data_IF_326859175610
#
_entry.id   IF_326859175610
#
_cell.length_a   1.000
_cell.length_b   1.000
_cell.length_c   1.000
_cell.angle_alpha   90.00
_cell.angle_beta   90.00
_cell.angle_gamma   90.00
#
_symmetry.space_group_name_H-M   'P 1'
#
loop_
_entity.id
_entity.type
_entity.pdbx_description
1 polymer ?
#
# COMPACT_ATOMS: atom_id res chain seq x y z
N UNK A 1 56.31 -75.20 -47.71
CA UNK A 1 55.17 -76.04 -47.63
C UNK A 1 54.60 -75.55 -46.65
N UNK A 2 53.11 -75.53 -46.80
CA UNK A 2 52.03 -75.27 -45.52
C UNK A 2 52.24 -73.81 -44.79
N UNK A 3 51.73 -73.03 -45.59
CA UNK A 3 51.77 -71.49 -44.91
C UNK A 3 50.02 -71.63 -44.39
N UNK A 4 49.94 -70.86 -42.81
CA UNK A 4 49.37 -70.66 -42.54
C UNK A 4 49.12 -68.95 -41.98
N UNK A 5 48.00 -68.43 -42.62
CA UNK A 5 47.65 -67.29 -42.22
C UNK A 5 46.97 -66.65 -40.93
N UNK A 6 47.67 -65.94 -40.48
CA UNK A 6 46.74 -65.51 -38.91
C UNK A 6 45.25 -64.76 -39.57
N UNK A 7 44.08 -64.89 -38.35
CA UNK A 7 43.05 -64.81 -38.17
C UNK A 7 43.04 -63.09 -37.44
N UNK A 8 42.24 -61.69 -38.25
CA UNK A 8 42.16 -61.15 -37.57
C UNK A 8 40.78 -60.97 -36.87
N UNK A 9 40.90 -60.14 -35.55
CA UNK A 9 39.95 -60.37 -34.14
C UNK A 9 39.14 -59.21 -34.72
N UNK A 10 37.57 -59.35 -34.61
CA UNK A 10 36.65 -58.73 -35.08
C UNK A 10 36.32 -57.67 -34.16
N UNK A 11 36.83 -56.03 -34.71
CA UNK A 11 36.32 -55.10 -33.14
C UNK A 11 34.94 -55.23 -32.91
N UNK A 12 34.12 -55.36 -31.71
CA UNK A 12 32.99 -55.16 -31.87
C UNK A 12 32.65 -53.87 -30.76
N UNK A 13 32.13 -53.21 -31.28
CA UNK A 13 31.94 -51.50 -30.23
C UNK A 13 30.75 -51.54 -29.56
N UNK A 14 31.03 -51.53 -28.21
CA UNK A 14 29.91 -51.55 -27.25
C UNK A 14 29.35 -49.90 -27.71
N UNK A 15 28.23 -49.76 -28.05
CA UNK A 15 27.37 -48.45 -27.93
C UNK A 15 27.09 -48.23 -26.65
N UNK A 16 28.10 -47.20 -25.83
CA UNK A 16 27.42 -46.98 -24.78
C UNK A 16 26.37 -46.06 -24.83
N UNK A 17 25.16 -46.28 -24.47
CA UNK A 17 23.68 -45.37 -24.52
C UNK A 17 24.24 -44.25 -22.67
N UNK A 18 24.63 -43.56 -22.98
CA UNK A 18 24.54 -42.62 -21.51
C UNK A 18 23.12 -41.75 -21.61
N UNK A 19 22.22 -42.33 -20.92
CA UNK A 19 21.32 -42.00 -20.24
C UNK A 19 21.51 -41.14 -19.43
N UNK A 20 21.10 -40.26 -20.28
CA UNK A 20 21.28 -38.30 -19.77
C UNK A 20 20.14 -38.11 -18.90
N UNK A 21 19.84 -38.69 -17.40
CA UNK A 21 19.04 -38.30 -16.35
C UNK A 21 18.80 -36.99 -16.08
N UNK A 22 17.89 -36.07 -16.29
CA UNK A 22 17.58 -34.80 -16.22
C UNK A 22 17.34 -34.91 -14.35
N UNK A 23 19.09 -34.47 -13.94
CA UNK A 23 18.90 -33.73 -12.25
C UNK A 23 17.84 -32.93 -12.09
N UNK A 24 17.06 -33.23 -11.65
CA UNK A 24 15.79 -32.38 -11.12
C UNK A 24 16.61 -31.75 -9.86
N UNK A 25 17.24 -30.64 -10.20
CA UNK A 25 17.44 -29.45 -8.93
C UNK A 25 16.79 -29.30 -7.94
N UNK A 26 15.89 -30.23 -7.31
CA UNK A 26 15.04 -29.47 -5.98
C UNK A 26 16.03 -28.01 -5.44
N UNK A 27 15.71 -26.91 -5.87
CA UNK A 27 15.88 -25.87 -4.48
C UNK A 27 15.46 -25.81 -3.68
N UNK A 28 16.16 -26.29 -2.98
CA UNK A 28 15.83 -26.20 -1.60
C UNK A 28 15.66 -25.01 -0.90
N UNK A 29 14.74 -24.20 -0.29
CA UNK A 29 14.75 -23.54 0.02
C UNK A 29 15.34 -23.22 1.17
N UNK A 30 16.34 -22.18 1.26
CA UNK A 30 17.18 -22.50 2.65
C UNK A 30 16.31 -21.79 3.77
N UNK A 31 16.01 -22.92 4.52
CA UNK A 31 15.31 -21.98 5.74
C UNK A 31 16.09 -21.25 6.03
N UNK A 32 15.40 -20.00 6.33
CA UNK A 32 16.22 -18.71 7.34
C UNK A 32 16.11 -19.23 8.16
N UNK A 33 17.44 -19.84 9.06
CA UNK A 33 17.48 -19.39 10.71
C UNK A 33 16.94 -18.33 11.27
N UNK A 34 16.29 -18.70 12.43
CA UNK A 34 15.55 -17.47 12.52
C UNK A 34 16.76 -16.51 13.48
N UNK A 35 16.44 -15.31 12.66
CA UNK A 35 18.04 -14.23 12.86
C UNK A 35 17.58 -14.09 14.45
N UNK A 36 18.41 -13.72 15.28
CA UNK A 36 19.06 -13.44 16.76
C UNK A 36 18.36 -12.39 17.35
N UNK A 37 16.93 -12.35 17.81
CA UNK A 37 16.65 -11.27 18.32
C UNK A 37 17.12 -10.80 19.73
N UNK A 38 17.53 -9.16 19.64
CA UNK A 38 17.68 -8.76 20.69
C UNK A 38 16.66 -7.90 21.54
N UNK A 39 15.74 -7.75 22.48
CA UNK A 39 15.35 -7.11 23.26
C UNK A 39 16.11 -6.18 24.65
N UNK A 40 15.99 -5.24 24.78
CA UNK A 40 16.59 -4.23 25.59
C UNK A 40 15.10 -3.42 26.11
N UNK A 41 14.84 -3.73 27.69
CA UNK A 41 13.64 -2.81 27.87
C UNK A 41 14.07 -2.19 29.01
N UNK A 42 14.03 -0.97 28.20
CA UNK A 42 14.33 0.72 29.27
C UNK A 42 13.66 1.31 29.98
N UNK A 43 13.41 0.68 31.10
CA UNK A 43 12.35 1.03 32.24
C UNK A 43 12.62 2.28 33.52
N UNK A 44 11.46 3.40 33.18
CA UNK A 44 11.56 4.19 33.70
C UNK A 44 11.50 4.05 35.47
N UNK A 45 12.31 4.79 36.22
CA UNK A 45 12.26 4.29 37.67
C UNK A 45 12.21 5.56 38.24
N UNK A 46 12.00 6.51 37.62
CA UNK A 46 12.03 8.50 37.98
C UNK A 46 10.90 8.34 39.26
N UNK A 47 11.24 9.21 39.67
CA UNK A 47 9.79 9.65 40.85
C UNK A 47 8.98 9.80 40.89
N UNK A 48 8.41 9.85 39.89
CA UNK A 48 6.22 10.11 39.35
C UNK A 48 6.26 8.48 38.87
N UNK A 49 7.38 7.03 38.63
CA UNK A 49 6.67 6.15 38.83
C UNK A 49 6.21 5.14 39.97
N UNK A 50 6.39 6.25 40.87
CA UNK A 50 5.68 6.24 42.57
C UNK A 50 4.29 6.68 42.85
N UNK A 51 3.74 7.40 41.82
CA UNK A 51 2.42 8.06 42.02
C UNK A 51 1.76 6.50 41.50
N UNK A 52 0.14 6.93 42.00
CA UNK A 52 -0.57 5.70 41.77
C UNK A 52 -1.59 5.98 40.51
N UNK A 53 -1.72 4.35 39.67
CA UNK A 53 -2.08 4.29 38.79
C UNK A 53 -2.58 3.15 39.00
N UNK A 54 -4.45 3.42 39.27
CA UNK A 54 -5.80 2.65 39.57
C UNK A 54 -5.62 2.72 41.07
N UNK A 55 -5.59 1.34 41.65
CA UNK A 55 -4.69 0.86 43.23
C UNK A 55 -3.71 0.83 43.56
N UNK A 56 -2.43 0.54 42.40
CA UNK A 56 -1.48 0.43 43.07
C UNK A 56 -0.20 1.61 42.28
N UNK A 57 0.88 1.78 42.78
CA UNK A 57 1.76 2.59 42.12
C UNK A 57 2.44 2.03 40.93
N UNK A 58 2.55 3.12 39.89
CA UNK A 58 2.91 2.74 38.60
C UNK A 58 4.01 1.72 38.49
N UNK A 59 4.80 1.83 38.89
CA UNK A 59 5.94 0.45 39.07
C UNK A 59 5.89 -0.28 39.40
N UNK A 60 4.50 -0.67 40.41
CA UNK A 60 4.13 -1.92 40.62
C UNK A 60 3.36 -2.41 40.02
N UNK A 61 2.46 -2.15 39.00
CA UNK A 61 1.70 -2.16 37.83
C UNK A 61 2.56 -2.81 36.41
N UNK A 62 4.06 -2.33 36.57
CA UNK A 62 4.34 -2.49 35.39
C UNK A 62 5.32 -3.56 35.80
N UNK A 63 5.53 -3.83 36.71
CA UNK A 63 6.49 -4.33 37.09
C UNK A 63 5.93 -6.13 36.80
N UNK A 64 4.62 -5.92 37.16
CA UNK A 64 3.55 -7.26 37.20
C UNK A 64 3.41 -7.55 36.03
N UNK A 65 3.18 -6.79 35.03
CA UNK A 65 2.53 -7.52 33.56
C UNK A 65 4.13 -7.47 32.79
N UNK A 66 5.77 -6.85 33.02
CA UNK A 66 6.55 -7.23 32.18
C UNK A 66 6.75 -8.69 33.08
N UNK A 67 6.74 -8.82 34.86
CA UNK A 67 7.39 -10.33 34.60
C UNK A 67 6.45 -11.41 34.27
N UNK A 68 5.35 -11.37 33.85
CA UNK A 68 4.06 -11.89 33.13
C UNK A 68 4.61 -12.36 31.59
N UNK A 69 5.34 -11.19 31.19
CA UNK A 69 5.93 -11.43 29.64
C UNK A 69 7.17 -11.94 29.52
N UNK A 70 7.82 -12.01 30.40
CA UNK A 70 9.23 -12.62 30.33
C UNK A 70 9.09 -14.35 30.19
N UNK A 71 7.91 -14.48 31.04
CA UNK A 71 8.00 -16.16 30.60
C UNK A 71 7.75 -16.42 28.97
N UNK A 72 7.11 -16.26 28.12
CA UNK A 72 7.07 -16.30 27.25
C UNK A 72 8.11 -15.98 26.31
N UNK A 73 8.99 -15.09 26.61
CA UNK A 73 10.30 -14.06 25.86
C UNK A 73 11.57 -15.38 25.82
N UNK A 74 11.33 -15.91 27.09
CA UNK A 74 12.74 -16.77 27.24
C UNK A 74 12.75 -18.26 26.72
N UNK A 75 11.28 -18.55 26.83
CA UNK A 75 10.64 -19.83 25.45
C UNK A 75 11.03 -19.58 23.99
N UNK A 76 10.98 -18.12 24.10
CA UNK A 76 11.09 -18.09 22.75
C UNK A 76 12.32 -18.12 22.10
N UNK A 77 12.60 -19.12 20.64
CA UNK A 77 13.92 -19.28 20.23
C UNK A 77 14.55 -17.92 19.88
N UNK A 78 16.18 -18.07 19.92
CA UNK A 78 16.72 -17.16 19.54
C UNK A 78 16.58 -15.97 20.11
N UNK A 79 16.17 -15.07 21.79
CA UNK A 79 15.81 -14.34 21.88
C UNK A 79 16.58 -14.25 22.97
N UNK A 80 17.65 -13.09 23.22
CA UNK A 80 18.28 -12.39 24.56
C UNK A 80 17.71 -11.11 25.23
N UNK A 81 17.51 -11.01 26.26
CA UNK A 81 16.78 -9.90 27.20
C UNK A 81 18.07 -9.63 27.73
N UNK A 82 18.00 -7.68 28.01
CA UNK A 82 18.42 -7.02 29.11
C UNK A 82 17.71 -6.46 29.42
N UNK A 83 18.43 -5.23 30.44
CA UNK A 83 17.24 -4.43 31.22
C UNK A 83 17.84 -3.22 31.39
N UNK A 84 17.92 -2.08 31.18
CA UNK A 84 18.64 -0.57 31.70
C UNK A 84 17.28 0.11 32.36
N UNK A 85 17.82 0.42 33.49
CA UNK A 85 16.93 1.36 33.99
C UNK A 85 17.60 3.09 34.22
N UNK A 86 16.58 3.75 34.01
CA UNK A 86 16.72 4.85 34.61
C UNK A 86 16.33 5.29 35.58
N UNK A 87 16.81 7.10 36.07
CA UNK A 87 16.04 7.40 37.48
C UNK A 87 16.17 7.26 38.77
N UNK A 88 17.10 5.96 38.84
CA UNK A 88 17.00 5.00 40.19
C UNK A 88 18.43 5.00 41.04
N UNK A 89 19.44 6.28 40.75
CA UNK A 89 20.39 5.86 41.17
C UNK A 89 20.69 7.24 42.62
N UNK A 90 19.86 8.07 42.11
CA UNK A 90 20.35 9.46 42.57
C UNK A 90 19.07 9.85 42.90
N UNK A 91 18.55 9.94 44.01
CA UNK A 91 17.86 11.04 44.66
C UNK A 91 17.01 12.24 44.10
N UNK A 92 15.94 12.94 43.30
CA UNK A 92 15.53 13.87 42.86
C UNK A 92 15.69 14.77 43.99
N UNK A 93 16.58 16.37 44.26
CA UNK A 93 16.14 16.77 45.17
C UNK A 93 15.61 18.43 44.32
N UNK A 94 15.50 19.39 45.53
CA UNK A 94 15.01 20.63 44.60
C UNK A 94 16.18 21.68 43.88
N UNK A 95 16.29 21.85 43.02
CA UNK A 95 17.05 22.44 42.04
C UNK A 95 18.70 21.27 41.96
N UNK A 96 18.34 20.23 42.21
CA UNK A 96 19.32 19.56 41.48
C UNK A 96 18.82 17.71 40.90
N UNK A 97 18.94 17.89 39.49
CA UNK A 97 18.95 16.31 39.00
C UNK A 97 19.78 15.75 38.63
N UNK A 98 20.00 14.58 38.68
CA UNK A 98 20.87 13.76 38.14
C UNK A 98 20.51 13.26 36.33
N UNK A 99 21.04 13.89 35.36
CA UNK A 99 20.68 13.50 34.08
C UNK A 99 21.35 12.44 33.36
N UNK A 100 22.62 11.63 34.12
CA UNK A 100 23.12 10.87 33.74
C UNK A 100 22.72 9.35 34.71
N UNK A 101 22.00 9.82 35.32
CA UNK A 101 21.06 8.55 36.37
C UNK A 101 20.43 7.40 35.17
N UNK A 102 21.50 6.73 34.36
CA UNK A 102 20.70 5.77 33.28
C UNK A 102 21.88 4.81 34.15
N UNK A 103 21.54 3.28 33.87
CA UNK A 103 22.70 2.10 33.81
C UNK A 103 22.01 0.57 33.38
N UNK A 104 22.97 0.15 32.42
CA UNK A 104 22.14 -1.22 32.20
C UNK A 104 22.67 -2.08 33.19
N UNK A 105 21.56 -2.69 33.72
CA UNK A 105 21.42 -3.48 35.23
C UNK A 105 21.41 -5.11 34.96
N UNK A 106 21.06 -5.22 33.53
CA UNK A 106 21.25 -6.53 33.11
C UNK A 106 21.58 -6.70 31.66
N UNK A 107 22.81 -7.41 31.79
CA UNK A 107 23.16 -7.32 30.08
C UNK A 107 22.73 -8.29 29.34
N UNK A 108 22.60 -7.59 27.90
CA UNK A 108 22.35 -9.70 27.22
C UNK A 108 22.81 -10.55 27.26
N UNK A 109 22.37 -11.81 27.49
CA UNK A 109 22.30 -13.31 27.79
C UNK A 109 21.15 -14.08 27.34
N UNK A 110 21.34 -15.00 27.45
CA UNK A 110 20.41 -16.31 27.40
C UNK A 110 19.57 -16.47 28.91
N UNK A 111 18.58 -16.74 28.93
CA UNK A 111 17.68 -16.93 30.37
C UNK A 111 17.63 -16.00 31.47
N UNK A 112 17.86 -14.59 30.80
CA UNK A 112 17.75 -13.29 32.07
C UNK A 112 16.77 -12.90 32.54
N UNK A 113 15.14 -14.06 32.75
CA UNK A 113 14.13 -12.89 32.89
C UNK A 113 14.68 -13.14 34.62
N UNK A 114 14.92 -13.92 35.49
CA UNK A 114 15.21 -14.18 36.36
C UNK A 114 16.25 -13.30 36.66
N UNK A 115 16.90 -12.64 36.58
CA UNK A 115 17.35 -11.74 37.00
C UNK A 115 16.99 -10.14 36.57
N UNK A 116 16.50 -10.28 35.39
CA UNK A 116 15.73 -8.81 34.98
C UNK A 116 14.74 -8.68 36.84
N UNK A 117 13.97 -9.84 36.86
CA UNK A 117 12.83 -10.02 37.93
C UNK A 117 13.64 -9.76 39.23
N UNK A 118 14.60 -10.51 39.74
CA UNK A 118 15.37 -10.27 40.80
C UNK A 118 16.09 -8.75 41.22
N UNK A 119 16.26 -8.32 39.82
CA UNK A 119 16.66 -6.39 39.73
C UNK A 119 15.43 -5.47 39.68
N UNK A 120 14.63 -5.89 39.01
CA UNK A 120 13.47 -4.75 39.55
C UNK A 120 12.73 -4.88 40.62
N UNK A 121 12.69 -6.58 41.45
CA UNK A 121 12.26 -5.97 42.64
C UNK A 121 12.65 -5.12 43.76
N UNK A 122 14.08 -5.14 43.48
CA UNK A 122 15.16 -4.12 44.42
C UNK A 122 15.48 -2.65 44.13
N UNK A 123 14.94 -2.54 42.81
CA UNK A 123 14.73 -1.18 42.81
C UNK A 123 13.98 -0.53 43.05
N UNK A 124 14.25 0.45 43.46
CA UNK A 124 13.37 2.46 44.12
C UNK A 124 13.60 3.30 42.96
N UNK A 125 12.38 3.73 42.71
CA UNK A 125 12.19 5.06 41.95
C UNK A 125 12.43 6.39 42.62
N UNK A 126 13.54 6.91 42.14
CA UNK A 126 14.23 7.97 42.98
C UNK A 126 14.35 9.11 42.45
N UNK A 127 14.62 9.27 41.00
CA UNK A 127 14.97 10.38 40.47
C UNK A 127 14.53 11.17 39.16
N UNK A 128 15.20 11.52 38.66
CA UNK A 128 14.67 12.37 37.03
C UNK A 128 14.61 11.43 35.72
N UNK A 129 13.57 12.24 34.83
CA UNK A 129 13.40 11.06 33.58
C UNK A 129 14.78 11.53 32.61
N UNK A 130 15.45 10.93 32.41
CA UNK A 130 16.71 11.30 31.17
C UNK A 130 16.26 10.36 30.02
N UNK A 131 15.20 10.14 29.41
CA UNK A 131 15.08 9.76 28.08
C UNK A 131 16.19 9.82 26.90
N UNK A 132 16.33 10.64 26.98
CA UNK A 132 17.43 11.43 25.55
C UNK A 132 18.56 10.60 25.93
N UNK A 133 19.30 11.12 27.22
CA UNK A 133 21.04 10.09 27.42
C UNK A 133 20.34 8.34 27.79
N UNK A 134 19.23 7.85 28.16
CA UNK A 134 19.24 6.59 28.24
C UNK A 134 18.96 6.11 27.06
N UNK A 135 18.27 6.67 25.48
CA UNK A 135 18.86 5.57 24.67
C UNK A 135 19.93 6.43 23.57
N UNK A 136 21.00 7.05 24.10
CA UNK A 136 22.03 7.28 23.60
C UNK A 136 23.03 5.98 24.33
N UNK A 137 23.08 6.06 25.70
CA UNK A 137 23.53 4.81 26.15
C UNK A 137 23.30 3.28 25.61
N UNK A 138 22.22 2.91 25.48
CA UNK A 138 20.89 2.02 25.08
C UNK A 138 22.00 1.44 23.75
N UNK A 139 22.65 2.15 22.67
CA UNK A 139 23.07 1.91 21.42
C UNK A 139 24.52 1.23 21.78
N UNK A 140 25.29 1.04 23.14
CA UNK A 140 26.55 0.83 23.41
C UNK A 140 26.16 -0.53 24.12
N UNK A 141 24.96 -0.85 24.89
CA UNK A 141 24.18 -2.22 25.21
C UNK A 141 24.57 -2.99 23.93
N UNK A 142 24.33 -3.39 23.20
CA UNK A 142 24.02 -4.15 21.99
C UNK A 142 25.40 -5.09 21.79
N UNK A 143 25.94 -6.00 21.96
CA UNK A 143 26.88 -6.79 21.48
C UNK A 143 27.48 -6.51 20.02
N UNK A 144 26.43 -6.39 19.13
CA UNK A 144 26.57 -6.21 17.45
C UNK A 144 25.18 -5.60 16.87
N UNK A 145 25.40 -5.37 14.95
CA UNK A 145 24.51 -4.77 15.12
C UNK A 145 24.33 -5.32 13.66
N UNK A 146 24.33 -6.77 13.75
CA UNK A 146 23.65 -7.67 12.67
C UNK A 146 22.39 -8.57 13.33
N UNK A 147 22.28 -8.42 14.63
CA UNK A 147 21.22 -8.71 15.21
C UNK A 147 19.76 -8.18 14.92
N UNK A 148 19.20 -8.45 15.08
CA UNK A 148 17.58 -7.75 15.14
C UNK A 148 17.67 -7.34 16.46
N UNK A 149 17.77 -6.12 16.88
CA UNK A 149 17.80 -5.61 18.02
C UNK A 149 16.39 -4.65 18.49
N UNK A 150 16.29 -4.49 19.52
CA UNK A 150 14.95 -3.86 19.75
C UNK A 150 14.47 -3.09 20.89
N UNK A 151 14.61 -2.03 20.98
CA UNK A 151 14.32 -1.07 22.51
C UNK A 151 12.88 -1.02 22.70
N UNK A 152 12.05 -1.65 23.73
CA UNK A 152 10.96 -1.22 24.43
C UNK A 152 11.44 -0.60 25.54
N UNK A 153 10.83 1.19 25.27
CA UNK A 153 10.83 1.86 26.43
C UNK A 153 9.79 2.40 27.12
N UNK A 154 9.82 2.09 28.18
CA UNK A 154 8.59 1.92 29.20
C UNK A 154 8.85 3.36 30.13
N UNK A 155 7.66 4.31 30.32
CA UNK A 155 7.88 5.54 30.84
C UNK A 155 6.49 5.79 31.33
N UNK A 156 6.23 6.73 32.38
CA UNK A 156 4.90 7.74 32.42
C UNK A 156 5.45 9.14 32.46
N UNK A 157 6.51 9.57 31.74
CA UNK A 157 6.91 10.64 32.05
C UNK A 157 7.38 11.64 30.25
N UNK A 158 8.09 12.48 30.34
CA UNK A 158 8.47 13.15 29.15
C UNK A 158 9.83 13.53 29.58
N UNK A 159 11.01 13.78 28.81
CA UNK A 159 12.58 14.05 28.83
C UNK A 159 12.28 15.53 30.28
N UNK A 160 13.15 15.17 30.94
CA UNK A 160 13.24 15.88 32.07
C UNK A 160 14.55 16.52 31.82
N UNK A 161 15.40 16.56 31.15
CA UNK A 161 16.88 17.23 31.22
C UNK A 161 17.39 17.58 29.80
N UNK A 162 16.25 18.55 29.45
CA UNK A 162 16.98 19.67 28.20
C UNK A 162 17.17 18.94 27.12
N UNK A 163 17.13 17.69 26.96
CA UNK A 163 17.66 16.92 26.01
C UNK A 163 16.80 16.21 25.05
N UNK A 164 16.99 16.11 23.42
CA UNK A 164 15.81 16.14 22.41
C UNK A 164 16.10 14.37 22.20
N UNK A 165 14.88 13.69 23.00
CA UNK A 165 14.73 12.42 23.13
C UNK A 165 14.57 11.90 21.29
N UNK A 166 14.07 12.64 20.24
CA UNK A 166 13.52 12.51 18.51
C UNK A 166 14.80 12.60 18.33
N UNK A 167 15.33 13.56 18.02
CA UNK A 167 17.07 13.40 17.80
C UNK A 167 17.75 12.46 17.84
N UNK A 168 18.16 11.72 19.48
CA UNK A 168 18.60 10.77 19.66
C UNK A 168 18.18 9.81 18.70
N UNK A 169 16.69 9.48 18.89
CA UNK A 169 16.25 8.28 17.80
C UNK A 169 16.61 7.92 16.72
N UNK A 170 16.41 9.50 15.96
CA UNK A 170 16.89 9.78 14.69
C UNK A 170 18.30 9.41 14.71
N UNK A 171 19.04 9.52 15.34
CA UNK A 171 20.75 9.32 15.50
C UNK A 171 20.94 7.52 15.26
N UNK A 172 20.27 6.77 16.61
CA UNK A 172 20.48 5.34 16.62
C UNK A 172 19.62 4.74 15.22
N UNK A 173 18.45 5.25 14.47
CA UNK A 173 18.18 4.72 13.37
C UNK A 173 19.05 5.07 12.11
N UNK A 174 19.45 6.28 12.09
CA UNK A 174 21.00 6.18 11.08
C UNK A 174 21.48 5.54 11.24
N UNK A 175 22.73 4.89 12.16
CA UNK A 175 23.13 3.94 13.05
C UNK A 175 23.10 2.68 12.28
N UNK A 176 21.88 2.48 11.87
CA UNK A 176 21.22 0.98 11.81
C UNK A 176 21.27 0.10 13.17
N UNK A 177 21.36 0.72 14.16
CA UNK A 177 21.52 -0.10 15.18
C UNK A 177 20.56 -0.88 15.73
N UNK A 178 18.87 0.04 15.83
CA UNK A 178 17.43 -0.04 16.04
C UNK A 178 16.78 0.43 14.89
N UNK A 179 15.49 -0.57 14.22
CA UNK A 179 14.66 0.02 13.39
C UNK A 179 13.96 1.76 13.89
N UNK A 180 13.68 1.71 14.80
CA UNK A 180 12.38 2.47 15.43
C UNK A 180 12.17 1.55 17.04
N UNK A 181 12.17 2.31 18.13
CA UNK A 181 11.50 1.85 19.66
C UNK A 181 10.52 1.78 19.91
N UNK A 182 9.98 0.38 20.09
CA UNK A 182 8.41 1.42 21.14
C UNK A 182 8.75 1.69 22.39
N UNK A 183 7.71 2.81 21.98
CA UNK A 183 7.56 3.39 23.81
C UNK A 183 5.89 3.22 24.13
N UNK A 184 5.99 3.19 24.95
CA UNK A 184 4.63 2.64 26.27
C UNK A 184 4.70 3.22 26.99
N UNK A 185 3.92 4.39 27.02
CA UNK A 185 3.59 5.47 27.82
C UNK A 185 2.65 5.26 28.64
N UNK A 186 2.69 4.81 30.16
CA UNK A 186 1.53 5.08 31.38
C UNK A 186 1.37 5.52 32.14
N UNK A 187 -0.09 6.25 31.75
CA UNK A 187 -0.46 6.73 32.05
C UNK A 187 -0.71 8.65 31.75
N UNK A 188 0.07 8.79 30.59
CA UNK A 188 0.76 9.89 30.23
C UNK A 188 -0.60 10.56 29.78
N UNK A 189 -0.42 11.87 30.09
CA UNK A 189 -1.47 13.13 29.73
C UNK A 189 -1.27 13.16 28.28
N UNK A 190 -2.59 13.86 27.52
CA UNK A 190 -2.66 13.67 26.09
C UNK A 190 -1.54 14.89 25.31
N UNK A 191 -1.37 15.87 26.02
CA UNK A 191 -0.70 16.50 25.42
C UNK A 191 1.04 16.13 25.27
N UNK A 192 1.53 15.52 26.36
CA UNK A 192 2.76 15.09 26.92
C UNK A 192 2.93 14.00 25.58
N UNK A 193 1.97 13.25 25.37
CA UNK A 193 2.25 12.35 23.84
C UNK A 193 2.96 12.14 23.09
N UNK A 194 2.36 13.44 22.51
CA UNK A 194 3.21 14.52 20.90
C UNK A 194 4.57 14.30 21.28
N UNK A 195 5.33 14.11 22.21
CA UNK A 195 6.82 14.39 22.37
C UNK A 195 7.39 13.41 22.31
N UNK A 196 6.81 12.27 22.37
CA UNK A 196 7.26 10.86 22.60
C UNK A 196 7.03 9.77 21.14
N UNK A 197 6.02 10.45 20.16
CA UNK A 197 5.69 9.73 19.08
C UNK A 197 6.61 9.76 18.30
N UNK A 198 7.69 10.76 18.00
CA UNK A 198 8.75 11.48 17.14
C UNK A 198 9.74 10.05 17.62
N UNK A 199 10.05 9.56 19.02
CA UNK A 199 10.90 8.90 19.27
C UNK A 199 10.93 7.44 18.77
N UNK A 200 9.80 6.91 18.83
CA UNK A 200 9.26 5.79 18.20
C UNK A 200 7.83 4.96 17.91
N UNK A 201 7.47 4.23 18.03
CA UNK A 201 6.30 3.49 17.84
C UNK A 201 5.53 3.69 19.23
N UNK A 202 4.94 4.79 19.12
CA UNK A 202 4.18 5.04 20.54
C UNK A 202 2.60 4.63 20.86
N UNK A 203 2.70 3.97 22.41
CA UNK A 203 2.02 3.24 22.36
C UNK A 203 1.16 3.78 23.85
N UNK A 204 -0.14 4.18 23.76
CA UNK A 204 -0.94 4.45 25.07
C UNK A 204 -1.32 3.01 25.84
N UNK A 205 -0.79 3.61 27.05
CA UNK A 205 -1.32 2.39 28.12
C UNK A 205 -1.93 3.44 29.60
N UNK A 206 -3.25 3.65 29.04
CA UNK A 206 -3.85 4.78 30.10
C UNK A 206 -4.18 3.83 31.44
N UNK A 207 -4.32 2.51 31.11
CA UNK A 207 -4.62 1.20 32.52
C UNK A 207 -3.76 0.48 32.80
N UNK A 208 -3.73 -0.17 33.46
CA UNK A 208 -2.96 -1.14 34.14
C UNK A 208 -3.40 -2.60 33.09
N UNK A 209 -4.70 -2.98 32.90
CA UNK A 209 -4.65 -4.44 31.44
C UNK A 209 -4.75 -3.76 30.13
N UNK A 210 -4.60 -2.06 29.73
CA UNK A 210 -4.22 -1.76 28.51
C UNK A 210 -2.44 -2.02 28.42
N UNK A 211 -1.80 -1.74 29.19
CA UNK A 211 -0.23 -1.94 29.90
C UNK A 211 -0.28 -3.57 29.24
N UNK A 212 -0.79 -4.02 29.61
CA UNK A 212 -0.96 -5.92 29.42
C UNK A 212 -0.93 -6.23 27.79
N UNK A 213 -1.92 -5.53 27.23
CA UNK A 213 -2.62 -5.74 26.10
C UNK A 213 -0.70 -5.34 24.84
N UNK A 214 -0.88 -4.33 25.33
CA UNK A 214 0.01 -3.16 24.27
C UNK A 214 1.13 -4.01 24.63
N UNK A 215 1.94 -4.27 25.64
CA UNK A 215 3.52 -4.86 26.03
C UNK A 215 3.07 -6.36 24.94
N UNK A 216 2.26 -6.83 25.13
CA UNK A 216 2.04 -8.48 24.43
C UNK A 216 2.25 -7.98 23.09
N UNK A 217 1.48 -6.74 22.43
CA UNK A 217 1.46 -6.77 21.06
C UNK A 217 2.86 -5.69 20.69
N UNK A 218 3.63 -5.29 21.75
CA UNK A 218 5.05 -4.83 20.77
C UNK A 218 5.89 -6.23 20.92
N UNK A 219 5.81 -7.32 22.13
CA UNK A 219 6.50 -8.55 21.89
C UNK A 219 6.65 -9.02 20.75
N UNK A 220 5.39 -9.10 20.59
CA UNK A 220 4.75 -9.63 18.76
C UNK A 220 5.71 -9.28 17.91
N UNK A 221 5.94 -7.57 17.64
CA UNK A 221 6.03 -7.13 16.21
C UNK A 221 7.58 -7.01 17.06
N UNK A 222 8.11 -7.26 18.02
CA UNK A 222 9.87 -7.27 18.32
C UNK A 222 9.77 -8.76 18.14
N UNK A 223 9.25 -9.53 18.10
CA UNK A 223 9.58 -11.40 17.28
C UNK A 223 9.18 -11.45 16.08
N UNK A 224 8.61 -10.24 15.54
CA UNK A 224 8.36 -10.69 13.89
C UNK A 224 7.18 -11.67 13.84
N UNK A 225 5.98 -12.06 14.66
CA UNK A 225 5.59 -13.58 14.85
C UNK A 225 4.26 -13.28 13.92
N UNK A 226 3.62 -12.08 13.98
CA UNK A 226 1.97 -11.83 13.18
C UNK A 226 2.39 -11.86 12.24
N UNK A 227 1.78 -12.62 11.17
CA UNK A 227 1.59 -12.85 9.90
C UNK A 227 0.12 -12.14 8.91
N UNK A 228 0.43 -12.69 7.79
CA UNK A 228 -1.12 -11.77 7.53
C UNK A 228 -1.18 -12.30 5.89
N UNK A 229 -2.27 -13.55 5.12
CA UNK A 229 -2.03 -13.43 4.04
C UNK A 229 -3.51 -12.68 3.78
N UNK A 230 -3.11 -11.66 2.57
CA UNK A 230 -4.90 -11.63 2.01
C UNK A 230 -4.79 -12.26 0.70
N UNK A 231 -6.02 -12.70 0.59
CA UNK A 231 -6.83 -13.33 -0.69
C UNK A 231 -7.47 -12.37 -1.21
N UNK A 232 -7.08 -12.01 -2.76
CA UNK A 232 -8.34 -11.24 -3.82
C UNK A 232 -9.14 -12.11 -4.41
N UNK A 233 -10.23 -12.56 -3.73
CA UNK A 233 -11.42 -13.28 -4.57
C UNK A 233 -11.95 -12.45 -5.64
N UNK A 234 -12.64 -13.66 -6.74
CA UNK A 234 -12.82 -13.42 -7.64
C UNK A 234 -14.72 -13.57 -6.82
N UNK A 235 -15.69 -12.69 -7.91
CA UNK A 235 -17.03 -12.97 -7.41
C UNK A 235 -17.70 -14.01 -7.29
N UNK A 236 -16.96 -15.12 -7.47
CA UNK A 236 -17.27 -16.74 -6.90
C UNK A 236 -16.25 -17.04 -5.91
N UNK A 237 -16.06 -16.42 -5.35
CA UNK A 237 -15.12 -16.39 -4.25
C UNK A 237 -14.07 -17.21 -4.41
N UNK A 238 -13.40 -17.50 -5.46
CA UNK A 238 -12.28 -18.33 -5.81
C UNK A 238 -11.07 -17.15 -5.28
N UNK A 239 -9.67 -17.44 -4.86
CA UNK A 239 -8.16 -16.48 -4.49
C UNK A 239 -7.87 -16.35 -5.82
N UNK A 240 -7.81 -15.90 -6.98
CA UNK A 240 -6.71 -16.10 -8.04
C UNK A 240 -6.79 -14.84 -8.40
N UNK A 241 -7.20 -13.68 -8.29
CA UNK A 241 -6.92 -12.36 -8.26
C UNK A 241 -5.59 -11.78 -7.70
N UNK A 242 -4.94 -11.78 -8.59
CA UNK A 242 -3.44 -11.31 -8.26
C UNK A 242 -3.11 -9.89 -9.03
N UNK A 243 -1.85 -9.76 -9.10
CA UNK A 243 -1.24 -7.93 -9.51
C UNK A 243 -2.01 -7.04 -9.66
N UNK A 244 -2.55 -6.72 -8.47
CA UNK A 244 -3.17 -5.73 -8.15
C UNK A 244 -2.37 -4.95 -6.59
N UNK A 245 -2.49 -3.02 -6.98
CA UNK A 245 -1.79 -2.70 -5.65
C UNK A 245 -2.44 -2.48 -4.68
N UNK A 246 -1.85 -2.63 -3.59
CA UNK A 246 -2.91 -3.03 -2.41
C UNK A 246 -1.97 -2.09 -1.31
N UNK A 247 -3.02 -1.34 -0.59
CA UNK A 247 -2.81 -0.19 0.49
C UNK A 247 -3.47 -0.51 1.89
N UNK A 248 -2.87 -0.98 3.07
CA UNK A 248 -3.17 -0.72 4.30
C UNK A 248 -3.00 0.06 5.11
N UNK A 249 -4.44 0.70 5.08
CA UNK A 249 -3.96 2.18 5.81
C UNK A 249 -4.75 1.89 7.68
N UNK A 250 -4.17 2.70 8.22
CA UNK A 250 -4.95 2.54 9.78
C UNK A 250 -6.20 3.05 9.53
N UNK A 251 -6.69 2.79 10.38
CA UNK A 251 -8.33 3.25 9.90
C UNK A 251 -8.81 3.92 10.64
N UNK A 252 -7.70 4.91 11.88
CA UNK A 252 -8.17 5.61 12.63
C UNK A 252 -7.26 7.21 12.18
N UNK A 253 -5.94 7.22 11.63
CA UNK A 253 -5.56 8.21 11.17
C UNK A 253 -5.43 8.20 9.44
N UNK A 254 -5.96 7.30 8.97
CA UNK A 254 -6.01 7.59 7.51
C UNK A 254 -4.29 7.30 6.83
N UNK A 255 -3.40 7.07 7.86
CA UNK A 255 -1.98 6.94 6.99
C UNK A 255 -1.77 5.69 6.62
N UNK A 256 -1.78 5.64 4.91
CA UNK A 256 -0.94 4.23 4.57
C UNK A 256 0.36 3.73 5.32
N UNK A 257 0.12 2.30 5.95
CA UNK A 257 1.03 2.19 6.68
C UNK A 257 1.64 1.09 5.69
N UNK A 258 1.33 0.53 4.69
CA UNK A 258 1.94 -1.01 3.64
C UNK A 258 1.39 -0.71 2.86
N UNK A 259 2.01 -0.95 1.57
CA UNK A 259 1.65 -0.57 -0.02
C UNK A 259 2.62 -1.37 -0.83
N UNK A 260 1.94 -2.52 -0.93
CA UNK A 260 2.45 -3.56 -1.94
C UNK A 260 1.80 -4.19 -3.02
N UNK A 261 2.50 -4.90 -4.22
CA UNK A 261 1.43 -5.47 -5.42
C UNK A 261 0.89 -7.09 -4.83
N UNK A 262 -0.16 -7.08 -4.65
CA UNK A 262 -0.74 -8.35 -4.67
C UNK A 262 0.07 -9.74 -5.61
N UNK A 263 0.49 -10.74 -4.94
CA UNK A 263 1.13 -11.59 -5.90
C UNK A 263 0.37 -13.19 -5.21
N UNK A 264 0.57 -13.94 -6.57
CA UNK A 264 0.69 -15.17 -5.98
C UNK A 264 1.61 -16.18 -6.43
N UNK A 265 2.16 -17.12 -6.10
CA UNK A 265 2.99 -18.12 -5.25
C UNK A 265 2.31 -18.75 -6.78
N UNK A 266 3.52 -19.68 -7.39
CA UNK A 266 3.49 -20.38 -8.48
C UNK A 266 2.01 -21.52 -8.20
N UNK A 267 1.72 -22.13 -6.62
CA UNK A 267 0.85 -23.03 -6.40
C UNK A 267 -0.12 -21.86 -6.26
N UNK A 268 -0.89 -20.92 -6.71
CA UNK A 268 -1.85 -20.10 -6.59
C UNK A 268 -2.15 -19.79 -4.51
N UNK A 269 -1.03 -19.53 -3.93
CA UNK A 269 -1.18 -19.36 -2.61
C UNK A 269 -0.61 -17.76 -2.74
N UNK A 270 -1.47 -16.98 -1.57
CA UNK A 270 -0.61 -15.14 -1.48
C UNK A 270 0.62 -15.13 -1.02
N UNK A 271 1.66 -14.10 -0.68
CA UNK A 271 2.67 -13.84 -0.17
C UNK A 271 1.86 -13.98 1.37
N UNK A 272 2.96 -14.10 2.16
CA UNK A 272 3.20 -14.42 3.76
C UNK A 272 3.41 -12.92 4.36
N UNK A 273 3.02 -11.97 4.74
CA UNK A 273 3.53 -10.38 5.01
C UNK A 273 3.55 -10.18 6.74
N UNK A 274 4.04 -9.45 7.01
CA UNK A 274 4.70 -9.26 8.17
C UNK A 274 4.36 -8.29 8.98
N UNK A 275 2.49 -7.26 9.39
CA UNK A 275 1.54 -6.74 8.96
C UNK A 275 1.41 -6.28 11.11
N UNK A 276 2.01 -5.11 11.03
CA UNK A 276 1.56 -4.75 12.63
C UNK A 276 0.20 -5.20 13.58
N UNK A 277 -0.33 -6.10 14.48
CA UNK A 277 -1.34 -6.23 14.97
C UNK A 277 -2.21 -4.55 15.74
N UNK A 278 -1.58 -3.93 16.00
CA UNK A 278 -1.80 -2.79 16.54
C UNK A 278 -2.71 -1.87 16.25
N UNK A 279 -2.93 -2.29 14.84
CA UNK A 279 -3.90 -0.74 14.34
C UNK A 279 -5.14 -1.59 13.73
N UNK A 280 -6.09 -0.79 13.49
CA UNK A 280 -7.03 -1.48 12.91
C UNK A 280 -6.85 -1.04 11.69
N UNK A 281 -7.69 -1.87 10.60
CA UNK A 281 -6.89 -1.56 8.75
C UNK A 281 -7.99 -1.38 8.36
N UNK A 282 -8.33 0.09 7.28
CA UNK A 282 -8.94 -0.18 5.78
C UNK A 282 -7.68 -0.76 5.10
N UNK A 283 -8.17 -1.80 4.26
CA UNK A 283 -7.89 -2.51 2.93
C UNK A 283 -8.04 -1.88 1.56
N UNK A 284 -7.37 -1.29 1.05
CA UNK A 284 -7.91 -1.05 -0.13
C UNK A 284 -6.94 -1.64 -1.51
N UNK A 285 -7.39 -2.66 -1.72
CA UNK A 285 -7.10 -3.18 -3.33
C UNK A 285 -7.55 -1.99 -4.48
N UNK A 286 -6.63 -1.43 -5.25
CA UNK A 286 -7.04 -0.27 -6.14
C UNK A 286 -6.90 -0.96 -7.37
N UNK A 287 -8.10 -1.60 -7.61
CA UNK A 287 -8.76 -1.62 -8.95
C UNK A 287 -9.81 -0.95 -9.39
N UNK A 288 -10.42 -0.43 -10.51
CA UNK A 288 -11.42 0.68 -10.78
C UNK A 288 -12.67 -0.08 -10.70
N UNK A 289 -13.74 -0.17 -10.39
CA UNK A 289 -13.39 1.33 -9.07
C UNK A 289 -12.77 0.54 -7.59
N UNK A 290 -12.32 1.00 -7.16
CA UNK A 290 -11.04 0.23 -5.56
C UNK A 290 -12.34 -0.79 -4.77
N UNK A 291 -11.67 -1.66 -4.14
CA UNK A 291 -12.03 -2.59 -3.99
C UNK A 291 -11.57 -2.20 -2.15
N UNK A 292 -12.82 -2.13 -1.26
CA UNK A 292 -12.36 -1.92 0.27
C UNK A 292 -13.06 -3.30 1.51
N UNK A 293 -12.10 -2.86 2.44
CA UNK A 293 -12.37 -3.40 3.55
C UNK A 293 -12.03 -2.84 4.85
N UNK A 294 -13.38 -2.83 5.29
CA UNK A 294 -12.54 -2.02 6.54
C UNK A 294 -13.24 -2.53 8.06
N UNK A 295 -12.28 -1.44 9.00
CA UNK A 295 -12.50 -2.83 10.67
C UNK A 295 -11.84 -3.72 10.46
N UNK A 296 -10.05 -3.95 9.78
CA UNK A 296 -9.98 -5.30 10.13
C UNK A 296 -9.02 -5.02 11.23
N UNK A 297 -8.61 -6.17 12.11
CA UNK A 297 -7.97 -6.18 13.22
C UNK A 297 -7.42 -7.35 12.83
N UNK A 298 -5.93 -7.48 13.43
CA UNK A 298 -5.13 -8.64 13.28
C UNK A 298 -5.21 -9.64 14.74
N UNK A 299 -5.16 -11.26 14.58
CA UNK A 299 -4.72 -11.50 15.78
C UNK A 299 -3.27 -11.30 16.28
N UNK A 300 -2.83 -11.27 17.38
CA UNK A 300 -1.42 -11.08 17.88
C UNK A 300 -0.38 -12.24 17.72
N UNK A 301 0.56 -12.52 17.22
CA UNK A 301 1.33 -14.05 16.98
C UNK A 301 0.42 -15.20 16.19
N UNK A 302 -0.21 -14.65 15.36
CA UNK A 302 -0.96 -15.75 14.26
C UNK A 302 -0.95 -15.33 12.75
N UNK A 303 -1.01 -16.38 11.98
CA UNK A 303 -1.19 -15.93 10.76
C UNK A 303 -2.77 -15.53 10.37
N UNK A 304 -3.20 -14.69 9.97
CA UNK A 304 -3.98 -13.87 9.56
C UNK A 304 -4.18 -13.79 8.23
N UNK A 305 -5.20 -14.52 8.10
CA UNK A 305 -6.09 -14.72 6.88
C UNK A 305 -7.05 -13.94 6.58
N UNK A 306 -7.39 -12.80 5.52
CA UNK A 306 -8.15 -11.77 5.12
C UNK A 306 -8.69 -11.66 3.40
N UNK A 307 -9.64 -11.80 3.60
CA UNK A 307 -10.38 -12.02 2.01
C UNK A 307 -10.73 -10.71 1.65
N UNK A 308 -10.78 -10.28 0.34
CA UNK A 308 -11.39 -8.99 -0.10
C UNK A 308 -11.45 -9.09 -1.58
N UNK A 309 -12.98 -9.17 -1.52
CA UNK A 309 -13.67 -9.57 -3.35
C UNK A 309 -13.47 -8.26 -3.91
N UNK A 310 -12.51 -8.14 -4.92
CA UNK A 310 -11.95 -7.89 -6.10
C UNK A 310 -11.95 -8.24 -7.85
N UNK A 311 -13.08 -9.37 -8.03
CA UNK A 311 -13.20 -9.27 -9.14
C UNK A 311 -13.18 -8.66 -10.56
N UNK A 312 -12.71 -8.81 -11.65
CA UNK A 312 -12.15 -7.90 -12.45
C UNK A 312 -12.28 -8.41 -14.08
N UNK A 313 -12.37 -7.72 -14.56
CA UNK A 313 -12.68 -8.07 -16.11
C UNK A 313 -12.01 -7.22 -17.12
N UNK A 314 -11.57 -7.31 -18.31
CA UNK A 314 -10.74 -6.33 -19.51
C UNK A 314 -12.19 -5.45 -20.17
N UNK A 315 -11.72 -4.18 -20.25
CA UNK A 315 -12.96 -3.28 -20.88
C UNK A 315 -11.99 -3.16 -22.31
N UNK A 316 -12.35 -3.65 -23.54
CA UNK A 316 -11.49 -3.21 -24.99
C UNK A 316 -12.24 -2.17 -25.87
N UNK A 317 -11.78 -1.27 -25.78
CA UNK A 317 -12.30 -0.08 -26.53
C UNK A 317 -11.51 0.70 -28.20
N UNK A 318 -12.39 0.32 -29.04
CA UNK A 318 -11.91 0.08 -30.50
C UNK A 318 -12.67 0.99 -31.28
N UNK A 319 -11.83 1.65 -32.06
CA UNK A 319 -12.26 2.54 -33.21
C UNK A 319 -11.46 1.66 -34.44
N UNK A 320 -13.28 1.24 -35.16
CA UNK A 320 -13.15 0.65 -36.22
C UNK A 320 -12.50 1.50 -37.68
N UNK A 321 -11.73 0.58 -37.98
CA UNK A 321 -10.54 1.52 -39.60
C UNK A 321 -9.26 1.45 -38.44
N UNK A 322 -8.80 2.51 -39.87
CA UNK A 322 -6.84 3.13 -39.36
C UNK A 322 -6.93 4.27 -38.44
N UNK A 323 -6.19 4.08 -37.19
CA UNK A 323 -5.86 5.04 -36.48
C UNK A 323 -5.22 6.56 -37.28
N UNK A 324 -6.44 7.30 -36.62
CA UNK A 324 -6.14 8.86 -37.23
C UNK A 324 -5.09 9.75 -36.38
N UNK A 325 -4.36 10.19 -37.30
CA UNK A 325 -3.14 10.89 -36.54
C UNK A 325 -3.62 12.42 -35.39
N UNK A 326 -4.49 12.37 -34.81
CA UNK A 326 -4.97 13.57 -33.89
C UNK A 326 -5.23 13.37 -32.99
N UNK A 327 -4.29 12.20 -32.55
CA UNK A 327 -4.56 11.80 -30.70
C UNK A 327 -5.86 11.32 -30.25
N UNK A 328 -5.69 10.33 -29.09
CA UNK A 328 -6.62 9.03 -28.95
C UNK A 328 -7.84 10.25 -28.23
N UNK A 329 -8.96 9.40 -29.34
CA UNK A 329 -10.38 9.55 -28.28
C UNK A 329 -10.28 9.01 -27.24
N UNK A 330 -10.85 10.45 -26.14
CA UNK A 330 -10.75 9.98 -24.91
C UNK A 330 -12.48 9.17 -24.59
N UNK A 331 -12.89 8.14 -23.59
CA UNK A 331 -13.99 7.42 -23.37
C UNK A 331 -14.07 7.66 -22.02
N UNK A 332 -14.98 8.47 -21.13
CA UNK A 332 -15.01 8.52 -19.69
C UNK A 332 -15.80 7.10 -19.33
N UNK A 333 -15.47 6.55 -18.25
CA UNK A 333 -16.07 5.47 -17.97
C UNK A 333 -16.96 5.50 -16.56
N UNK A 334 -18.37 5.30 -16.03
CA UNK A 334 -18.81 5.62 -14.95
C UNK A 334 -19.04 4.10 -14.57
N UNK A 335 -20.00 3.97 -13.21
CA UNK A 335 -20.81 3.16 -12.74
C UNK A 335 -21.65 3.50 -13.36
N UNK A 336 -22.98 2.45 -13.55
CA UNK A 336 -24.36 2.38 -14.44
C UNK A 336 -25.18 2.88 -13.17
N UNK A 337 -25.51 4.27 -13.91
CA UNK A 337 -26.58 5.25 -13.33
C UNK A 337 -25.80 6.10 -12.64
N UNK A 338 -24.40 6.37 -12.20
CA UNK A 338 -23.78 7.45 -11.77
C UNK A 338 -22.78 8.17 -12.51
N UNK A 339 -23.06 10.10 -12.20
CA UNK A 339 -22.44 10.43 -12.79
C UNK A 339 -20.70 10.79 -12.53
N UNK A 340 -20.61 10.16 -11.87
CA UNK A 340 -19.04 9.92 -10.84
C UNK A 340 -18.13 9.37 -12.15
N UNK A 341 -17.18 10.11 -12.55
CA UNK A 341 -16.28 9.68 -13.20
C UNK A 341 -15.48 8.93 -12.80
N UNK A 342 -15.18 7.16 -12.46
CA UNK A 342 -14.23 6.16 -12.69
C UNK A 342 -12.70 6.45 -13.90
N UNK A 343 -12.58 6.57 -14.47
CA UNK A 343 -11.81 6.57 -15.00
C UNK A 343 -12.00 7.59 -16.75
N UNK A 344 -10.77 7.51 -17.20
CA UNK A 344 -11.02 8.05 -18.15
C UNK A 344 -9.81 7.61 -19.58
N UNK A 345 -10.48 6.34 -20.33
CA UNK A 345 -9.69 5.51 -21.15
C UNK A 345 -10.08 5.92 -22.52
N UNK A 346 -8.58 5.87 -22.85
CA UNK A 346 -8.19 6.16 -24.02
C UNK A 346 -8.82 5.04 -25.14
N UNK A 347 -9.37 4.98 -26.32
CA UNK A 347 -9.87 4.28 -27.40
C UNK A 347 -8.33 3.68 -27.98
N UNK A 348 -8.99 2.42 -28.26
CA UNK A 348 -7.52 1.29 -29.02
C UNK A 348 -7.06 1.23 -27.70
N UNK A 349 -7.39 1.49 -26.35
CA UNK A 349 -6.45 0.51 -25.65
C UNK A 349 -7.38 -0.61 -24.29
N UNK A 350 -6.80 -0.78 -23.78
CA UNK A 350 -7.44 -2.01 -22.68
C UNK A 350 -7.03 -1.27 -21.49
N UNK A 351 -8.24 -1.94 -20.44
CA UNK A 351 -8.31 -1.50 -18.67
C UNK A 351 -9.05 -2.49 -18.32
N UNK A 352 -8.48 -2.72 -16.95
CA UNK A 352 -9.38 -3.78 -15.73
C UNK A 352 -9.99 -2.81 -15.54
N UNK A 353 -10.92 -3.62 -14.97
CA UNK A 353 -12.65 -2.94 -14.30
C UNK A 353 -12.65 -4.42 -13.18
N UNK A 354 -13.60 -3.73 -12.04
CA UNK A 354 -14.57 -4.71 -11.18
C UNK A 354 -15.53 -4.91 -12.31
N UNK A 355 -15.73 -6.22 -12.22
CA UNK A 355 -16.87 -6.75 -12.63
C UNK A 355 -18.14 -5.84 -12.36
N UNK A 356 -19.09 -6.00 -12.88
CA UNK A 356 -20.14 -5.33 -12.95
C UNK A 356 -20.85 -4.44 -14.56
N UNK A 357 -21.86 -2.93 -14.05
CA UNK A 357 -22.47 -2.65 -15.14
C UNK A 357 -22.10 -1.26 -15.50
N UNK A 358 -21.64 -0.86 -16.73
CA UNK A 358 -20.92 0.23 -16.58
C UNK A 358 -22.25 1.57 -18.15
N UNK A 359 -21.64 3.04 -17.71
CA UNK A 359 -22.17 3.29 -18.31
C UNK A 359 -20.44 4.31 -19.40
N UNK A 360 -20.86 4.32 -20.61
CA UNK A 360 -19.23 4.82 -21.45
C UNK A 360 -20.01 5.98 -21.98
N UNK A 361 -19.23 7.15 -21.92
CA UNK A 361 -19.59 8.65 -23.13
C UNK A 361 -18.29 8.54 -23.52
N UNK A 362 -18.09 8.24 -24.42
CA UNK A 362 -16.98 8.30 -25.89
C UNK A 362 -17.26 10.12 -26.50
N UNK A 363 -15.91 10.98 -25.90
CA UNK A 363 -15.69 11.96 -26.55
C UNK A 363 -15.47 12.26 -27.85
N UNK A 364 -16.47 12.05 -28.74
CA UNK A 364 -16.48 12.21 -30.59
C UNK A 364 -17.67 13.67 -30.28
N UNK A 365 -17.72 13.93 -32.20
CA UNK A 365 -19.04 14.95 -32.05
C UNK A 365 -19.59 13.68 -33.21
N UNK A 366 -20.92 14.35 -32.82
CA UNK A 366 -21.63 14.00 -31.59
C UNK A 366 -20.83 12.88 -30.63
N UNK A 367 -21.23 13.90 -29.10
CA UNK A 367 -20.70 12.47 -27.32
C UNK A 367 -21.32 11.07 -28.25
N UNK A 368 -20.92 9.72 -28.06
CA UNK A 368 -21.85 8.55 -27.93
C UNK A 368 -21.79 8.13 -26.51
N UNK A 369 -22.83 8.02 -26.64
CA UNK A 369 -23.38 7.58 -25.12
C UNK A 369 -23.28 5.77 -25.29
N UNK A 370 -22.77 4.86 -24.76
CA UNK A 370 -22.68 3.66 -24.78
C UNK A 370 -23.25 2.92 -23.16
N UNK A 371 -25.01 3.01 -22.45
CA UNK A 371 -25.27 2.48 -21.69
C UNK A 371 -24.99 0.60 -21.00
N UNK A 372 -24.76 0.50 -20.17
CA UNK A 372 -25.05 -0.98 -19.82
C UNK A 372 -23.94 -1.52 -20.17
N UNK A 373 -22.97 -1.26 -20.13
CA UNK A 373 -21.49 -2.39 -20.73
C UNK A 373 -21.91 -3.21 -19.48
N UNK A 374 -21.46 -4.83 -19.94
CA UNK A 374 -21.54 -5.75 -18.55
C UNK A 374 -19.88 -6.24 -18.49
N UNK A 375 -19.37 -5.73 -17.82
CA UNK A 375 -17.64 -6.36 -17.40
C UNK A 375 -18.01 -7.61 -16.46
N UNK A 376 -17.27 -8.95 -17.44
CA UNK A 376 -17.50 -10.27 -16.47
C UNK A 376 -16.07 -10.19 -16.08
N UNK A 377 -16.12 -11.38 -15.35
CA UNK A 377 -15.03 -12.12 -14.56
C UNK A 377 -13.51 -12.47 -15.36
N UNK A 378 -12.63 -11.86 -15.09
CA UNK A 378 -11.86 -12.84 -16.54
C UNK A 378 -12.02 -12.59 -17.60
N UNK A 379 -13.09 -12.00 -18.37
CA UNK A 379 -13.65 -11.86 -19.52
C UNK A 379 -12.90 -10.77 -20.66
N UNK A 380 -13.04 -10.87 -21.49
CA UNK A 380 -12.78 -9.36 -22.57
C UNK A 380 -13.87 -9.10 -23.07
N UNK A 381 -14.64 -7.13 -22.61
CA UNK A 381 -15.78 -6.68 -23.35
C UNK A 381 -14.89 -6.15 -24.34
N UNK A 382 -15.13 -6.03 -25.73
CA UNK A 382 -14.79 -5.54 -26.66
C UNK A 382 -15.93 -4.41 -26.52
N UNK A 383 -15.49 -3.28 -26.95
CA UNK A 383 -16.78 -1.96 -27.38
C UNK A 383 -15.83 -1.32 -28.65
N UNK A 384 -16.95 -1.57 -29.87
CA UNK A 384 -16.23 -0.94 -31.10
C UNK A 384 -16.98 1.01 -31.27
N UNK A 385 -16.39 1.40 -31.77
CA UNK A 385 -16.99 2.58 -32.43
C UNK A 385 -16.81 3.12 -33.84
N UNK A 386 -17.56 3.32 -34.74
CA UNK A 386 -16.96 3.58 -36.25
C UNK A 386 -16.27 5.02 -35.89
N UNK A 387 -15.23 5.05 -37.06
CA UNK A 387 -14.23 5.55 -37.46
C UNK A 387 -15.06 7.11 -37.80
N UNK A 388 -15.13 7.59 -37.57
CA UNK A 388 -15.15 9.37 -37.68
C UNK A 388 -14.84 9.75 -39.09
N UNK A 389 -15.61 10.41 -39.61
CA UNK A 389 -15.18 11.08 -41.44
C UNK A 389 -14.70 12.48 -40.83
N UNK A 390 -14.40 13.26 -41.69
CA UNK A 390 -13.70 14.34 -42.26
C UNK A 390 -14.97 15.50 -42.85
N UNK A 391 -15.65 16.71 -42.12
CA UNK A 391 -16.47 17.68 -42.63
C UNK A 391 -15.56 19.06 -42.91
N UNK A 392 -15.32 19.75 -43.81
CA UNK A 392 -14.43 20.60 -43.96
C UNK A 392 -15.60 21.39 -44.52
N UNK A 393 -15.98 22.53 -43.93
CA UNK A 393 -16.49 23.86 -43.99
C UNK A 393 -16.17 24.52 -44.53
N UNK A 394 -16.10 24.93 -45.90
CA UNK A 394 -15.06 26.34 -46.64
C UNK A 394 -16.71 27.32 -46.77
N UNK A 395 -16.53 28.70 -46.55
CA UNK A 395 -17.08 29.50 -46.45
C UNK A 395 -16.50 30.90 -47.05
N UNK A 396 -17.08 31.66 -47.88
CA UNK A 396 -16.94 32.48 -48.97
C UNK A 396 -15.54 33.65 -48.04
N UNK A 397 -16.88 34.21 -46.80
CA UNK A 397 -15.89 35.12 -46.03
C UNK A 397 -16.26 34.29 -44.35
N UNK A 398 -15.64 34.74 -43.38
CA UNK A 398 -15.56 34.26 -41.81
C UNK A 398 -17.17 34.37 -41.35
N UNK A 399 -17.92 33.69 -40.55
CA UNK A 399 -19.45 34.11 -40.06
C UNK A 399 -19.52 33.31 -38.96
N UNK A 400 -20.33 33.68 -38.17
CA UNK A 400 -21.34 32.79 -37.02
C UNK A 400 -21.69 31.18 -37.31
N UNK A 401 -22.24 30.13 -37.54
CA UNK A 401 -22.51 28.89 -37.97
C UNK A 401 -22.44 28.54 -36.51
N UNK A 402 -23.42 26.79 -37.12
CA UNK A 402 -23.04 25.75 -36.48
C UNK A 402 -23.33 24.56 -36.89
N UNK A 403 -22.87 23.17 -36.41
CA UNK A 403 -22.84 21.87 -37.08
C UNK A 403 -24.06 21.19 -36.25
N UNK A 404 -25.26 20.51 -36.80
CA UNK A 404 -26.57 20.37 -36.32
C UNK A 404 -26.24 18.45 -36.73
N UNK A 405 -26.98 17.96 -35.70
CA UNK A 405 -27.33 16.26 -36.30
C UNK A 405 -28.81 16.37 -36.09
N UNK A 406 -29.28 15.66 -37.22
CA UNK A 406 -30.62 15.32 -37.50
C UNK A 406 -30.82 14.03 -36.68
N UNK A 407 -31.95 14.55 -35.72
CA UNK A 407 -32.60 13.44 -34.69
C UNK A 407 -33.89 13.12 -35.12
N UNK A 408 -34.23 12.51 -35.91
CA UNK A 408 -35.70 12.58 -36.56
C UNK A 408 -36.19 13.79 -36.96
N UNK A 409 -37.13 14.76 -36.35
CA UNK A 409 -37.59 16.18 -36.58
C UNK A 409 -36.47 17.34 -35.96
N UNK A 410 -35.82 16.29 -34.77
CA UNK A 410 -35.04 17.86 -33.89
C UNK A 410 -33.94 17.70 -34.56
N UNK A 411 -32.88 19.26 -34.31
CA UNK A 411 -31.25 19.75 -34.36
C UNK A 411 -30.78 19.59 -33.37
N UNK A 412 -30.03 18.74 -33.12
CA UNK A 412 -28.83 19.35 -31.95
C UNK A 412 -28.35 19.70 -32.19
N UNK A 413 -27.55 20.72 -31.89
CA UNK A 413 -26.42 21.08 -31.55
C UNK A 413 -25.08 20.17 -31.36
N UNK A 414 -24.32 20.39 -32.41
CA UNK A 414 -22.88 19.34 -32.16
C UNK A 414 -21.72 19.96 -31.98
N UNK A 415 -21.54 21.30 -32.57
CA UNK A 415 -20.32 21.82 -32.41
C UNK A 415 -20.57 23.37 -33.16
N UNK A 416 -20.51 24.63 -33.03
CA UNK A 416 -20.04 25.91 -32.90
C UNK A 416 -19.06 25.95 -34.30
N UNK A 417 -19.07 26.87 -35.76
CA UNK A 417 -18.36 26.92 -36.47
C UNK A 417 -17.16 28.46 -35.83
N UNK A 418 -16.09 28.20 -36.28
CA UNK A 418 -15.08 29.45 -35.71
C UNK A 418 -15.48 30.43 -36.63
N UNK A 419 -16.17 31.99 -36.02
CA UNK A 419 -16.44 32.71 -36.56
C UNK A 419 -15.66 33.76 -37.51
N UNK A 420 -14.14 33.40 -37.43
CA UNK A 420 -13.22 33.73 -37.62
C UNK A 420 -12.38 33.23 -38.61
N UNK A 421 -12.51 32.02 -38.72
CA UNK A 421 -12.11 31.04 -40.42
C UNK A 421 -13.55 30.62 -41.09
N UNK A 422 -12.74 31.12 -42.45
CA UNK A 422 -13.39 30.98 -43.59
C UNK A 422 -13.78 29.05 -44.11
N UNK A 423 -12.59 28.65 -43.23
CA UNK A 423 -12.03 27.08 -43.60
C UNK A 423 -12.46 26.29 -42.15
N UNK A 424 -13.41 25.63 -42.15
CA UNK A 424 -13.30 24.62 -40.35
C UNK A 424 -13.37 23.45 -40.61
N UNK A 425 -12.78 22.52 -39.96
CA UNK A 425 -12.75 21.31 -40.52
C UNK A 425 -13.32 20.91 -39.05
N UNK A 426 -13.86 19.35 -38.79
CA UNK A 426 -14.74 18.67 -37.75
C UNK A 426 -14.38 17.19 -38.51
N UNK A 427 -14.27 16.35 -37.34
CA UNK A 427 -13.94 14.97 -37.24
C UNK A 427 -15.46 14.74 -36.94
N UNK A 428 -16.11 14.02 -36.95
CA UNK A 428 -18.00 14.06 -36.96
C UNK A 428 -17.80 12.38 -37.32
N UNK A 429 -18.79 12.07 -36.19
CA UNK A 429 -19.33 10.43 -36.43
C UNK A 429 -20.19 10.29 -37.84
N UNK A 430 -20.37 8.92 -38.70
CA UNK A 430 -21.14 8.70 -39.54
C UNK A 430 -22.25 9.33 -39.11
N UNK A 431 -22.90 10.02 -40.16
CA UNK A 431 -24.23 10.42 -39.67
C UNK A 431 -24.83 11.78 -40.97
N UNK A 432 -25.96 12.03 -40.31
CA UNK A 432 -27.08 13.07 -41.41
C UNK A 432 -26.70 14.32 -40.57
N UNK A 433 -25.85 15.35 -41.13
CA UNK A 433 -25.77 16.73 -40.57
C UNK A 433 -26.52 17.90 -41.57
N UNK A 434 -26.67 18.64 -40.28
CA UNK A 434 -27.11 20.09 -41.01
C UNK A 434 -26.35 21.21 -40.72
N UNK A 435 -25.64 21.98 -41.51
CA UNK A 435 -25.23 23.02 -41.54
C UNK A 435 -25.88 24.15 -41.54
N UNK A 436 -25.81 25.80 -40.62
CA UNK A 436 -26.37 26.49 -40.58
C UNK A 436 -25.08 27.74 -40.72
N UNK A 437 -24.95 28.43 -41.58
CA UNK A 437 -24.10 29.69 -41.19
C UNK A 437 -24.59 30.60 -42.21
N UNK A 438 -24.18 31.89 -41.52
CA UNK A 438 -24.20 33.43 -41.92
C UNK A 438 -23.14 33.94 -41.98
N UNK A 439 -23.04 34.55 -43.58
CA UNK A 439 -21.86 35.31 -43.68
C UNK A 439 -21.40 36.76 -42.46
N UNK A 440 -20.29 36.75 -41.63
CA UNK A 440 -19.85 37.63 -40.90
C UNK A 440 -20.54 39.51 -41.37
N UNK A 441 -20.74 39.25 -43.16
CA UNK A 441 -20.81 40.69 -43.64
C UNK A 441 -22.38 41.02 -43.13
N UNK A 442 -23.36 40.06 -43.54
CA UNK A 442 -24.59 39.96 -43.39
C UNK A 442 -25.64 40.36 -41.87
N UNK A 443 -26.13 41.16 -41.95
CA UNK A 443 -26.88 41.54 -40.76
C UNK A 443 -28.27 41.03 -40.17
N UNK A 444 -28.78 40.50 -41.36
CA UNK A 444 -30.25 40.31 -41.19
C UNK A 444 -29.84 38.57 -41.09
N UNK A 445 -30.44 38.22 -40.30
CA UNK A 445 -31.12 36.73 -40.28
C UNK A 445 -31.34 35.82 -41.49
N UNK A 446 -31.93 36.63 -42.38
CA UNK A 446 -32.62 36.35 -43.81
C UNK A 446 -31.52 35.57 -44.78
N UNK A 447 -30.50 36.43 -44.49
CA UNK A 447 -28.88 35.36 -45.25
C UNK A 447 -28.36 34.72 -44.05
N UNK A 448 -29.09 33.45 -43.79
CA UNK A 448 -28.55 32.60 -42.77
C UNK A 448 -29.23 31.20 -44.37
N UNK A 449 -27.74 30.96 -44.50
CA UNK A 449 -27.61 29.41 -45.57
C UNK A 449 -28.08 28.22 -44.70
N UNK A 450 -28.46 27.43 -45.18
CA UNK A 450 -28.56 26.18 -44.74
C UNK A 450 -28.22 24.92 -45.45
N UNK A 451 -27.30 24.14 -44.92
CA UNK A 451 -27.50 22.85 -46.33
C UNK A 451 -27.46 21.65 -45.33
N UNK A 452 -28.02 20.81 -46.26
CA UNK A 452 -27.68 19.36 -45.13
C UNK A 452 -26.18 18.36 -45.93
N UNK A 453 -25.80 17.28 -44.75
CA UNK A 453 -24.18 16.89 -45.90
C UNK A 453 -24.10 15.39 -45.09
N UNK A 454 -23.98 14.79 -45.45
CA UNK A 454 -23.79 13.28 -44.92
C UNK A 454 -22.21 12.92 -44.87
N UNK A 455 -22.14 12.35 -43.65
CA UNK A 455 -20.55 12.12 -43.27
C UNK A 455 -20.33 10.64 -43.07
N UNK A 456 -19.37 9.71 -43.91
CA UNK A 456 -19.20 8.25 -43.82
C UNK A 456 -17.79 8.07 -43.29
N UNK A 457 -18.06 7.30 -42.54
CA UNK A 457 -16.72 6.22 -42.29
C UNK A 457 -15.85 6.28 -42.76
N UNK A 458 -14.62 7.43 -42.09
CA UNK A 458 -13.03 7.33 -42.77
C UNK A 458 -12.91 7.80 -43.94
N UNK A 459 -14.11 9.04 -44.70
CA UNK A 459 -14.22 9.51 -45.59
C UNK A 459 -13.96 11.28 -44.80
N UNK A 460 -13.38 12.32 -46.22
CA UNK A 460 -13.72 13.31 -46.25
C UNK A 460 -14.72 14.25 -47.13
N UNK A 461 -15.49 15.11 -46.54
CA UNK A 461 -16.67 15.69 -47.22
C UNK A 461 -16.21 16.70 -47.28
N UNK A 462 -16.12 17.84 -48.68
CA UNK A 462 -16.40 19.31 -48.49
C UNK A 462 -17.83 19.85 -48.61
N UNK A 463 -17.90 20.86 -47.78
CA UNK A 463 -19.65 21.75 -48.10
C UNK A 463 -18.72 23.27 -48.08
N UNK A 464 -19.43 23.64 -49.59
CA UNK A 464 -18.99 25.10 -49.19
C UNK A 464 -20.10 25.76 -50.01
N UNK A 465 -20.36 27.11 -49.18
CA UNK A 465 -21.42 28.42 -48.81
C UNK A 465 -20.84 29.23 -49.37
#
# INVERSE_FOLDING_TARGET
>A
MLGTRPSTPRNRHYLLLFLLLPSLAFSQKKEKTPQLTRILFVMDCSNSMNAFWGDEPKIDGARKVLFESLGPLERAPNVQLALRLYGHQTRIEPGKQDCDDTKLEVPFGPNNGDAIRAKMKSVRCLGTTPIARSLEKSADDFPDRTSRNVIILITDGIEACDEDPCAVSRALQAKGIILKPFVIGIGIEDASKYSLKCVGNYFDASTPEMFDRVLKVVIDQALNSTTTQLLLLTDDSKPTETDVPVTFYDQKTGVARYNFVHTLTVRGEPDTLNIDPVFTYRIVAHTIPPSVKENVTLLPGENNVIALVAGQGTLDLRTDGALTSDGPIQCIVRKQGDMTTLNAQPMNTTQLYRTGLYDLEVLTLPRLLIPNVEIKQSTTTPVSIPQSGVLNVITNTPGPGGIFQLDGEELKLVVDLDPHLARNQFRLLPGDYRVIYRSGNARETAFSVVKDVTVAAGRAVNLEF
#
